data_IF_462899884431
#
_entry.id   IF_462899884431
#
_cell.length_a   1.000
_cell.length_b   1.000
_cell.length_c   1.000
_cell.angle_alpha   90.00
_cell.angle_beta   90.00
_cell.angle_gamma   90.00
#
_symmetry.space_group_name_H-M   'P 1'
#
loop_
_entity.id
_entity.type
_entity.pdbx_description
1 polymer ?
#
# COMPACT_ATOMS: atom_id res chain seq x y z
N UNK A 1 -7.04 -18.67 10.91
CA UNK A 1 -7.27 -17.11 10.32
C UNK A 1 -6.30 -16.00 10.84
N UNK A 2 -4.94 -16.54 10.23
CA UNK A 2 -3.86 -15.58 10.37
C UNK A 2 -3.47 -14.95 8.54
N UNK A 3 -4.49 -15.47 7.24
CA UNK A 3 -3.68 -14.94 6.30
C UNK A 3 -4.57 -14.17 5.44
N UNK A 4 -5.38 -13.13 6.12
CA UNK A 4 -5.81 -11.96 5.51
C UNK A 4 -5.17 -11.09 4.54
N UNK A 5 -4.90 -10.97 3.70
CA UNK A 5 -4.35 -10.35 3.03
C UNK A 5 -4.52 -8.54 3.29
N UNK A 6 -5.84 -8.50 3.85
CA UNK A 6 -5.88 -7.21 3.88
C UNK A 6 -5.29 -6.63 5.64
N UNK A 7 -5.05 -7.42 6.47
CA UNK A 7 -4.03 -7.19 7.84
C UNK A 7 -2.83 -6.63 6.95
N UNK A 8 -2.57 -5.02 7.56
CA UNK A 8 -1.81 -4.67 6.84
C UNK A 8 0.09 -4.79 7.40
N UNK A 9 0.81 -5.47 6.55
CA UNK A 9 2.53 -6.11 6.41
C UNK A 9 3.03 -5.82 5.33
N UNK A 10 3.96 -5.60 5.31
CA UNK A 10 4.85 -5.68 3.74
C UNK A 10 4.93 -6.14 2.60
N UNK A 11 4.70 -7.60 3.28
CA UNK A 11 4.32 -8.72 2.37
C UNK A 11 2.50 -8.47 1.71
N UNK A 12 1.76 -8.15 2.42
CA UNK A 12 0.60 -8.29 1.89
C UNK A 12 0.37 -6.94 1.32
N UNK A 13 1.29 -5.91 1.46
CA UNK A 13 1.26 -4.50 0.87
C UNK A 13 1.66 -4.90 -1.02
N UNK A 14 2.89 -5.91 -0.80
CA UNK A 14 3.38 -6.43 -2.22
C UNK A 14 2.71 -7.13 -2.86
N UNK A 15 1.98 -8.32 -2.18
CA UNK A 15 1.21 -9.48 -3.25
C UNK A 15 0.25 -8.81 -3.42
N UNK A 16 -0.51 -8.14 -2.53
CA UNK A 16 -1.96 -7.23 -3.36
C UNK A 16 -1.53 -6.31 -4.23
N UNK A 17 0.03 -5.29 -4.98
CA UNK A 17 0.19 -5.09 -5.61
C UNK A 17 0.88 -5.54 -6.50
N UNK A 18 1.23 -7.32 -7.08
CA UNK A 18 1.26 -7.77 -7.82
C UNK A 18 0.24 -8.04 -8.55
N UNK A 19 -0.74 -8.14 -7.62
CA UNK A 19 -2.39 -8.59 -8.53
C UNK A 19 -3.02 -7.05 -8.80
N UNK A 20 -2.96 -6.16 -8.31
CA UNK A 20 -3.68 -5.17 -8.74
C UNK A 20 -3.08 -4.93 -10.56
N UNK A 21 -4.06 -4.23 -11.04
CA UNK A 21 -3.83 -3.50 -12.10
C UNK A 21 -3.17 -2.10 -11.89
N UNK A 22 -1.91 -1.67 -12.56
CA UNK A 22 -1.38 -0.42 -12.53
C UNK A 22 -2.32 0.84 -12.99
N UNK A 23 -3.28 1.75 -12.76
CA UNK A 23 -3.85 2.11 -13.49
C UNK A 23 -3.44 4.09 -12.86
N UNK A 24 -3.40 5.01 -13.53
CA UNK A 24 -2.57 6.26 -13.59
C UNK A 24 -1.32 6.28 -12.50
N UNK A 25 -0.72 5.07 -12.66
CA UNK A 25 0.79 5.16 -12.08
C UNK A 25 0.60 4.88 -10.73
N UNK A 26 -0.60 4.16 -10.18
CA UNK A 26 -0.93 3.69 -8.72
C UNK A 26 -1.14 2.23 -8.92
N UNK A 27 -0.84 1.09 -8.13
CA UNK A 27 -1.45 0.12 -7.42
C UNK A 27 -2.64 0.18 -6.34
N UNK A 28 -3.87 -0.27 -6.43
CA UNK A 28 -4.65 -0.38 -6.14
C UNK A 28 -4.72 -1.47 -4.73
N UNK A 29 -4.41 -1.24 -3.39
CA UNK A 29 -4.82 -2.10 -2.11
C UNK A 29 -5.46 -1.79 -1.03
N UNK A 30 -5.89 -2.85 -0.38
CA UNK A 30 -7.00 -2.56 0.67
C UNK A 30 -6.72 -3.29 1.78
N UNK A 31 -7.01 -2.35 3.19
CA UNK A 31 -6.10 -2.92 4.24
C UNK A 31 -7.50 -2.82 5.53
N UNK A 32 -7.65 -3.35 6.64
CA UNK A 32 -8.54 -2.61 7.79
C UNK A 32 -7.27 -1.89 8.10
N UNK A 33 -8.23 -0.61 8.72
CA UNK A 33 -8.06 0.59 9.07
C UNK A 33 -8.12 0.98 10.79
N UNK A 34 -7.26 1.39 11.67
CA UNK A 34 -7.89 1.56 12.80
C UNK A 34 -8.18 3.63 12.61
N UNK A 35 -8.70 3.51 13.95
CA UNK A 35 -9.13 5.57 13.77
C UNK A 35 -7.21 5.92 14.11
N UNK A 36 -7.29 6.60 13.20
CA UNK A 36 -7.78 7.39 12.49
C UNK A 36 -7.31 7.32 10.82
N UNK A 37 -7.16 6.05 10.45
CA UNK A 37 -7.33 5.61 8.72
C UNK A 37 -6.02 5.02 8.17
N UNK A 38 -5.24 4.45 9.34
CA UNK A 38 -3.88 4.29 9.15
C UNK A 38 -4.23 2.78 8.62
N UNK A 39 -3.57 2.05 7.95
CA UNK A 39 -3.44 0.50 7.71
C UNK A 39 -3.43 -0.28 9.18
N UNK A 40 -4.26 -0.96 9.40
CA UNK A 40 -3.60 -1.68 10.80
C UNK A 40 -3.45 -3.14 10.70
N UNK A 41 -2.79 -3.64 11.29
CA UNK A 41 -1.27 -4.66 11.75
C UNK A 41 -2.95 -5.75 12.46
N UNK A 42 -4.28 -5.51 12.66
CA UNK A 42 -5.12 -6.04 13.38
C UNK A 42 -5.96 -5.93 12.30
N UNK A 43 -7.25 -7.11 12.63
CA UNK A 43 -8.62 -6.86 11.85
C UNK A 43 -9.32 -5.63 12.39
N UNK A 44 -10.10 -5.03 11.88
CA UNK A 44 -10.89 -4.03 12.45
C UNK A 44 -12.18 -4.06 11.87
N UNK A 45 -13.44 -3.15 12.26
CA UNK A 45 -14.43 -3.49 11.34
C UNK A 45 -14.70 -2.71 10.16
N UNK A 46 -13.60 -1.66 9.56
CA UNK A 46 -13.09 -0.67 8.58
C UNK A 46 -12.03 -1.61 7.38
N UNK A 47 -12.21 -1.18 6.57
CA UNK A 47 -11.22 -1.53 5.26
C UNK A 47 -11.39 -0.10 4.61
N UNK A 48 -10.64 0.08 4.34
CA UNK A 48 -9.95 1.46 3.01
C UNK A 48 -9.21 0.66 1.61
N UNK A 49 -9.88 1.55 0.76
CA UNK A 49 -8.46 2.18 -0.59
C UNK A 49 -7.29 2.87 -0.24
N UNK A 50 -6.41 2.49 -0.33
CA UNK A 50 -5.24 3.07 -0.69
C UNK A 50 -4.38 2.63 -2.33
N UNK A 51 -3.57 3.82 -2.37
CA UNK A 51 -2.65 3.74 -3.89
C UNK A 51 -1.29 3.69 -3.45
N UNK A 52 -0.88 2.63 -4.06
CA UNK A 52 0.74 2.72 -3.84
C UNK A 52 1.29 3.18 -5.28
N UNK A 53 2.09 3.97 -5.25
CA UNK A 53 2.64 4.93 -6.28
C UNK A 53 4.47 3.66 -5.78
N UNK A 54 4.67 2.97 -7.60
CA UNK A 54 5.94 1.98 -7.74
C UNK A 54 6.68 2.93 -7.51
N UNK A 55 6.48 4.31 -8.08
CA UNK A 55 7.74 5.33 -8.32
C UNK A 55 8.06 6.49 -6.98
N UNK A 56 8.89 6.00 -6.19
CA UNK A 56 9.14 6.61 -4.89
C UNK A 56 8.85 6.09 -3.62
N UNK A 57 7.62 4.96 -3.84
CA UNK A 57 7.28 4.05 -2.71
C UNK A 57 6.57 4.70 -1.77
N UNK A 58 5.22 5.23 -2.33
CA UNK A 58 4.83 6.29 -1.70
C UNK A 58 3.17 5.46 -1.36
N UNK A 59 2.34 5.49 -0.36
CA UNK A 59 1.30 5.00 -0.20
C UNK A 59 0.49 5.79 0.05
N UNK A 60 -0.61 5.77 -0.57
CA UNK A 60 -1.40 7.44 -0.20
C UNK A 60 -3.03 7.00 0.26
N UNK A 61 -3.74 7.41 0.78
CA UNK A 61 -5.71 7.62 1.36
C UNK A 61 -5.90 7.81 -0.44
N UNK A 62 -8.08 7.79 0.44
CA UNK A 62 -8.32 8.45 -0.98
C UNK A 62 -8.62 9.90 -1.06
N UNK A 63 -8.03 10.68 -0.11
CA UNK A 63 -8.10 12.01 -0.23
C UNK A 63 -6.91 12.30 -0.97
N UNK A 64 -5.53 11.43 -1.30
CA UNK A 64 -4.38 11.87 -1.94
C UNK A 64 -3.82 12.13 -0.53
N UNK A 65 -4.01 12.22 0.72
CA UNK A 65 -2.50 12.64 1.28
C UNK A 65 -1.71 11.01 1.67
N UNK A 66 -0.41 11.36 2.27
CA UNK A 66 0.64 10.40 1.96
C UNK A 66 0.61 9.79 3.84
N UNK A 67 0.44 8.23 3.78
CA UNK A 67 -0.08 7.35 5.02
C UNK A 67 1.00 7.28 5.13
N UNK A 68 2.12 6.09 3.82
CA UNK A 68 3.57 5.76 4.11
C UNK A 68 4.37 6.33 2.91
N UNK A 69 5.81 6.55 3.48
CA UNK A 69 6.64 6.59 1.95
C UNK A 69 7.73 5.28 2.92
N UNK A 70 7.97 4.59 1.74
CA UNK A 70 9.39 3.60 1.83
C UNK A 70 10.06 3.27 0.32
N UNK A 71 11.16 4.07 0.24
CA UNK A 71 12.03 3.53 -0.72
C UNK A 71 11.74 2.20 -0.91
N UNK A 72 11.55 0.77 0.09
CA UNK A 72 11.29 -0.56 -0.44
C UNK A 72 10.62 -0.82 -1.06
N UNK A 73 9.58 -0.17 -1.80
CA UNK A 73 8.57 0.29 -2.31
C UNK A 73 8.60 0.52 -3.85
N UNK A 74 9.84 1.15 -3.52
CA UNK A 74 10.22 2.22 -5.51
C UNK A 74 11.03 1.07 -5.79
N UNK A 75 10.22 0.50 -6.80
CA UNK A 75 10.42 -0.41 -8.05
C UNK A 75 11.43 0.23 -9.14
N UNK A 76 12.12 1.96 -9.27
CA UNK A 76 12.79 2.41 -10.00
C UNK A 76 13.81 2.89 -9.27
N UNK A 77 14.08 2.33 -7.59
CA UNK A 77 15.20 2.68 -6.86
C UNK A 77 16.34 2.30 -6.91
N UNK A 78 16.89 3.54 -7.96
CA UNK A 78 18.68 2.83 -8.64
C UNK A 78 18.53 3.05 -10.02
N UNK A 79 17.42 3.38 -10.56
CA UNK A 79 17.63 2.86 -12.02
C UNK A 79 18.53 4.38 -12.32
N UNK A 80 19.13 4.20 -13.33
CA UNK A 80 19.82 5.63 -13.61
C UNK A 80 21.37 6.00 -12.58
N UNK A 81 21.19 5.03 -11.59
CA UNK A 81 22.81 5.28 -11.50
C UNK A 81 23.73 4.56 -12.48
N UNK A 82 25.04 5.45 -12.75
CA UNK A 82 25.76 4.70 -13.73
C UNK A 82 26.81 4.78 -12.87
#
# INVERSE_FOLDING_TARGET
MENDPRIFSHENLLKQSQHSELTLGYYTVHFYVDSPGVPSKHVTDKIEQFYLSPSGGTLRDSSMNIVMYSAKYDKYKGYGKA
#
